data_IF_671226838198
#
_entry.id   IF_671226838198
#
_cell.length_a   1.000
_cell.length_b   1.000
_cell.length_c   1.000
_cell.angle_alpha   90.00
_cell.angle_beta   90.00
_cell.angle_gamma   90.00
#
_symmetry.space_group_name_H-M   'P 1'
#
loop_
_entity.id
_entity.type
_entity.pdbx_description
1 polymer ?
#
# COMPACT_ATOMS: atom_id res chain seq x y z
N UNK A 1 4.97 -0.16 34.40
CA UNK A 1 3.71 0.27 34.43
C UNK A 1 3.35 -0.14 32.88
N UNK A 2 2.60 -1.74 32.55
CA UNK A 2 2.65 -2.04 31.16
C UNK A 2 1.44 -1.66 31.24
N UNK A 3 0.90 -0.75 29.89
CA UNK A 3 0.10 0.09 29.91
C UNK A 3 -0.78 -1.03 28.96
N UNK A 4 -2.28 -1.63 29.38
CA UNK A 4 -3.23 -2.49 28.86
C UNK A 4 -3.26 -2.39 27.15
N UNK A 5 -2.49 -3.06 26.68
CA UNK A 5 -2.52 -3.16 24.90
C UNK A 5 -3.68 -3.51 24.16
N UNK A 6 -4.69 -2.99 24.34
CA UNK A 6 -5.72 -3.30 23.45
C UNK A 6 -5.88 -2.75 22.18
N UNK A 7 -4.86 -2.17 21.98
CA UNK A 7 -5.03 -1.51 20.25
C UNK A 7 -3.79 -1.14 19.85
N UNK A 8 -4.03 -1.54 18.41
CA UNK A 8 -3.03 -1.78 17.30
C UNK A 8 -1.96 -0.43 17.49
N UNK A 9 -2.84 0.82 17.40
CA UNK A 9 -2.01 1.85 17.28
C UNK A 9 -0.79 2.29 18.63
N UNK A 10 -0.98 1.49 19.99
CA UNK A 10 -0.05 1.84 20.48
C UNK A 10 1.17 1.18 20.06
N UNK A 11 1.72 0.44 19.23
CA UNK A 11 2.65 0.20 18.26
C UNK A 11 3.50 1.32 17.68
N UNK A 12 2.48 2.44 16.92
CA UNK A 12 3.35 3.35 16.58
C UNK A 12 3.67 4.23 17.67
N UNK A 13 3.18 4.48 18.80
CA UNK A 13 3.73 5.16 20.32
C UNK A 13 4.05 5.17 20.45
N UNK A 14 5.01 3.52 20.38
CA UNK A 14 5.80 2.72 21.59
C UNK A 14 7.21 2.91 20.28
N UNK A 15 6.93 3.40 19.02
CA UNK A 15 8.26 3.11 17.87
C UNK A 15 7.76 5.03 17.18
N UNK A 16 8.01 6.13 18.02
CA UNK A 16 7.66 7.32 17.82
C UNK A 16 9.05 8.06 16.97
N UNK A 17 10.13 7.67 18.01
CA UNK A 17 11.23 8.37 17.28
C UNK A 17 11.84 7.67 15.99
N UNK A 18 11.29 5.91 15.82
CA UNK A 18 11.42 5.61 14.21
C UNK A 18 10.18 6.60 13.61
N UNK A 19 9.13 6.42 13.82
CA UNK A 19 8.30 7.43 12.84
C UNK A 19 8.84 8.66 12.33
N UNK A 20 8.94 9.91 13.25
CA UNK A 20 9.92 10.83 12.94
C UNK A 20 11.13 10.48 12.28
N UNK A 21 12.09 9.56 12.31
CA UNK A 21 12.56 9.90 10.83
C UNK A 21 11.73 9.11 9.71
N UNK A 22 10.91 8.06 9.66
CA UNK A 22 10.14 7.92 8.52
C UNK A 22 9.68 9.30 7.73
N UNK A 23 8.98 10.20 8.82
CA UNK A 23 8.15 11.70 8.42
C UNK A 23 9.39 12.49 8.11
N UNK A 24 10.54 12.39 8.71
CA UNK A 24 11.58 13.10 7.75
C UNK A 24 12.43 13.04 6.58
N UNK A 25 12.21 11.92 6.16
CA UNK A 25 13.25 11.43 5.02
C UNK A 25 11.93 11.15 4.27
N UNK A 26 10.63 11.09 4.65
CA UNK A 26 9.54 11.29 3.59
C UNK A 26 9.85 12.31 3.16
N UNK A 27 9.95 13.73 3.50
CA UNK A 27 9.68 15.09 3.31
C UNK A 27 11.53 15.18 2.44
N UNK A 28 12.00 14.78 2.69
CA UNK A 28 13.46 14.90 1.89
C UNK A 28 12.89 14.10 0.57
N UNK A 29 12.44 12.81 0.74
CA UNK A 29 12.11 12.31 -0.67
C UNK A 29 11.05 12.68 -1.50
N UNK A 30 10.41 13.64 -1.18
CA UNK A 30 9.18 14.77 -1.65
C UNK A 30 9.92 15.59 -2.17
N UNK A 31 10.90 16.07 -1.66
CA UNK A 31 12.16 16.96 -2.39
C UNK A 31 12.33 16.83 -3.37
N UNK A 32 13.19 15.36 -3.40
CA UNK A 32 13.74 14.86 -4.37
C UNK A 32 12.86 14.68 -5.85
N UNK A 33 11.21 14.24 -5.72
CA UNK A 33 10.72 14.99 -6.81
C UNK A 33 10.78 15.99 -7.08
N UNK A 34 10.27 16.77 -6.32
CA UNK A 34 10.31 18.05 -6.76
C UNK A 34 11.21 19.01 -7.55
N UNK A 35 12.47 18.56 -7.21
CA UNK A 35 14.01 19.08 -7.77
C UNK A 35 13.84 18.81 -9.80
N UNK A 36 13.11 17.67 -9.99
CA UNK A 36 13.03 17.04 -11.36
C UNK A 36 12.46 18.85 -11.89
N UNK A 37 11.26 19.23 -11.72
CA UNK A 37 10.88 19.73 -11.82
C UNK A 37 11.55 21.29 -12.50
N UNK A 38 12.70 21.14 -11.60
CA UNK A 38 13.81 22.30 -12.05
C UNK A 38 14.80 21.84 -12.52
N UNK A 39 14.97 20.79 -12.87
CA UNK A 39 16.34 20.39 -14.06
C UNK A 39 15.11 20.50 -15.84
N UNK A 40 14.13 20.23 -15.23
CA UNK A 40 13.19 20.54 -16.64
C UNK A 40 13.11 21.90 -17.09
N UNK A 41 13.07 22.80 -15.80
CA UNK A 41 13.55 24.38 -16.25
C UNK A 41 14.33 24.79 -16.84
N UNK A 42 15.59 24.24 -16.10
CA UNK A 42 16.67 24.28 -16.81
C UNK A 42 17.12 23.85 -18.25
N UNK A 43 16.42 22.89 -18.56
CA UNK A 43 16.95 22.42 -19.60
C UNK A 43 15.88 23.42 -21.02
N UNK A 44 14.28 23.37 -20.48
CA UNK A 44 14.06 24.85 -20.82
C UNK A 44 14.70 26.44 -21.70
N UNK A 45 15.38 26.08 -20.38
CA UNK A 45 16.15 28.00 -20.37
C UNK A 45 17.69 27.98 -21.27
N UNK A 46 17.67 26.66 -22.04
CA UNK A 46 19.02 26.46 -22.77
C UNK A 46 18.95 27.13 -23.82
N UNK A 47 19.67 28.65 -24.23
CA UNK A 47 19.90 28.60 -25.70
C UNK A 47 20.28 28.34 -26.38
N UNK A 48 19.58 28.23 -27.71
CA UNK A 48 20.02 27.66 -29.06
C UNK A 48 21.19 27.03 -29.61
N UNK A 49 22.28 28.33 -29.17
CA UNK A 49 23.61 27.90 -29.14
C UNK A 49 24.07 27.31 -28.06
N UNK A 50 24.73 26.02 -27.58
CA UNK A 50 25.29 25.56 -26.29
C UNK A 50 26.49 25.85 -26.70
N UNK A 51 27.09 26.31 -25.53
CA UNK A 51 28.34 26.54 -25.03
C UNK A 51 28.59 25.13 -24.51
N UNK A 52 29.67 24.42 -24.50
CA UNK A 52 30.53 23.26 -23.76
C UNK A 52 30.27 23.71 -21.65
N UNK A 53 30.17 24.81 -21.68
CA UNK A 53 30.26 25.64 -20.55
C UNK A 53 28.53 24.81 -19.88
N UNK A 54 27.61 25.13 -20.65
CA UNK A 54 26.37 25.31 -20.23
C UNK A 54 25.58 23.81 -20.40
N UNK A 55 26.38 22.95 -20.90
CA UNK A 55 26.31 21.50 -21.10
C UNK A 55 26.58 20.95 -19.47
N UNK A 56 27.87 21.35 -19.70
CA UNK A 56 28.80 20.99 -18.36
C UNK A 56 27.79 21.18 -16.43
N UNK A 57 27.27 22.49 -17.02
CA UNK A 57 26.56 22.75 -15.72
C UNK A 57 25.31 22.30 -15.38
N UNK A 58 25.09 21.73 -16.65
CA UNK A 58 23.58 21.02 -16.99
C UNK A 58 23.35 19.76 -16.19
N UNK A 59 24.89 19.02 -16.82
CA UNK A 59 25.03 17.59 -16.71
C UNK A 59 25.45 17.26 -15.12
N UNK A 60 26.09 18.72 -14.43
CA UNK A 60 26.69 18.77 -12.82
C UNK A 60 25.05 18.90 -12.15
N UNK A 61 23.82 19.29 -12.55
CA UNK A 61 22.73 19.15 -11.89
C UNK A 61 22.14 18.08 -11.88
N UNK A 62 22.15 17.73 -12.82
CA UNK A 62 21.14 16.49 -13.14
C UNK A 62 22.27 15.19 -12.74
N UNK A 63 23.07 14.68 -12.41
CA UNK A 63 23.99 14.08 -12.18
C UNK A 63 23.92 14.17 -10.25
N UNK A 64 23.61 15.98 -9.55
CA UNK A 64 23.46 15.65 -8.49
C UNK A 64 22.33 15.50 -7.99
N UNK A 65 20.90 15.72 -8.98
CA UNK A 65 19.40 15.12 -8.54
C UNK A 65 19.63 14.00 -8.14
N UNK A 66 20.19 13.26 -9.67
CA UNK A 66 20.19 11.70 -9.31
C UNK A 66 20.55 11.26 -8.39
N UNK A 67 21.66 11.95 -8.22
CA UNK A 67 22.49 11.18 -6.41
C UNK A 67 21.60 11.42 -5.28
N UNK A 68 21.31 13.18 -5.21
CA UNK A 68 20.14 13.04 -4.63
C UNK A 68 18.50 12.44 -3.91
N UNK A 69 18.25 12.20 -5.12
CA UNK A 69 17.15 10.97 -5.65
C UNK A 69 17.46 10.12 -5.09
N UNK A 70 18.39 9.01 -5.51
CA UNK A 70 18.61 7.78 -5.00
C UNK A 70 18.83 7.78 -3.48
N UNK A 71 19.64 8.78 -2.99
CA UNK A 71 20.28 8.68 -1.66
C UNK A 71 18.53 8.96 -0.35
N UNK A 72 18.05 9.89 -0.74
CA UNK A 72 16.75 10.30 -0.16
C UNK A 72 15.73 9.14 -0.15
N UNK A 73 15.69 8.58 -1.49
CA UNK A 73 14.57 7.20 -1.59
C UNK A 73 15.80 6.07 -1.26
N UNK A 74 16.41 5.53 -0.99
CA UNK A 74 16.91 4.64 0.15
C UNK A 74 17.15 4.87 1.27
N UNK A 75 17.12 6.17 1.85
CA UNK A 75 17.69 6.42 2.95
C UNK A 75 15.88 6.40 3.77
N UNK A 76 14.91 7.19 2.99
CA UNK A 76 13.20 6.31 3.42
C UNK A 76 12.97 5.11 3.37
N UNK A 77 13.21 4.35 2.41
CA UNK A 77 13.03 2.98 2.49
C UNK A 77 13.53 2.43 3.69
N UNK A 78 15.19 2.89 4.04
CA UNK A 78 15.83 2.10 5.42
C UNK A 78 14.88 2.30 6.24
N UNK A 79 14.75 3.64 6.71
CA UNK A 79 13.91 3.72 7.78
C UNK A 79 12.21 2.92 7.72
N UNK A 80 12.09 3.05 7.00
CA UNK A 80 10.41 2.00 6.94
C UNK A 80 10.59 1.06 7.00
N UNK A 81 11.63 0.53 6.62
CA UNK A 81 11.85 -1.05 6.68
C UNK A 81 12.25 -1.27 7.88
N UNK A 82 13.07 -0.45 8.53
CA UNK A 82 13.98 -0.32 10.14
C UNK A 82 12.28 -0.35 11.09
N UNK A 83 11.43 0.53 10.46
CA UNK A 83 10.09 1.14 11.77
C UNK A 83 9.35 -0.42 11.56
N UNK A 84 9.05 -1.09 10.39
CA UNK A 84 8.46 -2.65 10.20
C UNK A 84 8.65 -3.59 10.58
N UNK A 85 9.89 -3.66 10.58
CA UNK A 85 10.51 -4.77 11.59
C UNK A 85 10.84 -4.56 12.86
N UNK A 86 10.85 -3.31 13.59
CA UNK A 86 10.46 -2.98 14.87
C UNK A 86 9.12 -3.36 15.51
N UNK A 87 8.00 -2.97 14.51
CA UNK A 87 6.58 -3.22 15.17
C UNK A 87 6.39 -4.60 14.99
N UNK A 88 6.55 -5.41 13.75
CA UNK A 88 6.58 -7.02 13.65
C UNK A 88 7.06 -7.96 14.94
N UNK A 89 8.35 -7.25 14.80
CA UNK A 89 8.78 -8.06 16.37
C UNK A 89 8.00 -8.02 17.57
N UNK A 90 7.39 -6.98 17.74
CA UNK A 90 6.89 -6.54 19.17
C UNK A 90 5.35 -6.71 18.67
N UNK A 91 4.62 -7.00 17.89
CA UNK A 91 3.69 -7.41 17.72
C UNK A 91 3.01 -9.00 17.93
N UNK A 92 4.34 -9.52 16.93
CA UNK A 92 4.60 -11.50 17.20
C UNK A 92 4.52 -11.51 18.58
N UNK A 93 5.39 -11.09 19.31
CA UNK A 93 5.71 -11.42 20.88
C UNK A 93 4.51 -11.11 21.44
N UNK A 94 3.88 -9.89 21.26
CA UNK A 94 2.46 -9.59 21.96
C UNK A 94 1.58 -10.43 21.88
N UNK A 95 1.24 -10.71 20.59
CA UNK A 95 0.43 -11.60 20.17
C UNK A 95 0.83 -13.42 21.19
N UNK A 96 2.11 -14.00 20.72
CA UNK A 96 2.40 -14.82 21.23
C UNK A 96 2.03 -15.15 22.72
N UNK A 97 2.76 -13.88 23.60
CA UNK A 97 2.58 -13.73 25.18
C UNK A 97 0.73 -14.07 25.31
N UNK A 98 -0.03 -13.16 24.74
CA UNK A 98 -1.18 -13.55 24.35
C UNK A 98 -2.17 -14.78 24.10
N UNK A 99 -1.37 -15.46 23.38
CA UNK A 99 -1.80 -16.98 23.41
C UNK A 99 -1.22 -17.59 24.41
N UNK A 100 -0.22 -17.66 24.63
CA UNK A 100 0.43 -18.44 26.61
C UNK A 100 -0.41 -18.28 27.23
N UNK A 101 -0.78 -17.08 27.38
CA UNK A 101 -2.01 -16.40 28.91
C UNK A 101 -2.76 -16.47 29.29
N UNK A 102 -3.90 -17.86 27.70
CA UNK A 102 -4.63 -18.41 27.74
C UNK A 102 -4.84 -19.82 28.45
N UNK A 103 -6.05 -19.63 29.35
CA UNK A 103 -6.34 -20.70 29.75
C UNK A 103 -6.33 -22.08 29.26
N UNK A 104 -6.42 -23.40 29.67
CA UNK A 104 -6.10 -24.26 28.86
C UNK A 104 -7.79 -24.68 28.34
N UNK A 105 -8.74 -24.68 28.86
CA UNK A 105 -10.24 -24.86 28.05
C UNK A 105 -10.31 -23.72 26.78
N UNK A 106 -9.92 -22.49 26.93
CA UNK A 106 -9.95 -21.62 25.79
C UNK A 106 -9.12 -22.21 24.68
N UNK A 107 -8.00 -22.60 25.16
CA UNK A 107 -6.67 -23.01 24.11
C UNK A 107 -7.16 -24.16 23.23
N UNK A 108 -7.47 -25.24 24.21
CA UNK A 108 -8.37 -26.17 23.63
C UNK A 108 -9.93 -26.41 22.82
N UNK A 109 -10.61 -25.11 23.03
CA UNK A 109 -11.67 -25.22 22.46
C UNK A 109 -11.45 -24.54 21.04
N UNK A 110 -10.79 -23.85 20.49
CA UNK A 110 -9.86 -23.25 19.69
C UNK A 110 -8.54 -24.13 18.95
N UNK A 111 -9.00 -24.47 17.63
CA UNK A 111 -8.12 -24.86 17.05
C UNK A 111 -6.51 -24.52 17.01
N UNK A 112 -5.75 -25.45 17.62
CA UNK A 112 -4.49 -25.11 16.96
C UNK A 112 -3.63 -24.61 15.66
N UNK A 113 -5.01 -25.04 14.27
CA UNK A 113 -4.19 -24.20 13.74
C UNK A 113 -4.77 -22.93 13.44
N UNK A 114 -6.05 -22.18 13.93
CA UNK A 114 -6.38 -20.64 14.32
C UNK A 114 -5.23 -19.97 14.45
N UNK A 115 -4.47 -20.56 15.51
CA UNK A 115 -3.13 -19.18 15.97
C UNK A 115 -2.00 -19.33 15.46
N UNK A 116 -2.04 -20.18 14.59
CA UNK A 116 -0.91 -20.65 12.99
C UNK A 116 -1.33 -19.74 12.13
N UNK A 117 -1.97 -19.56 12.08
CA UNK A 117 -3.26 -18.43 11.04
C UNK A 117 -3.10 -17.18 11.58
N UNK A 118 -3.24 -17.11 12.56
CA UNK A 118 -3.08 -15.63 13.33
C UNK A 118 -1.86 -15.15 13.31
N UNK A 119 -0.72 -15.69 13.90
CA UNK A 119 0.94 -15.78 13.99
C UNK A 119 1.13 -15.27 12.41
N UNK A 120 1.00 -16.07 11.56
CA UNK A 120 1.77 -15.99 9.91
C UNK A 120 0.48 -14.94 9.06
N UNK A 121 -0.73 -15.82 8.68
CA UNK A 121 -1.50 -14.82 8.17
C UNK A 121 -2.13 -13.28 8.65
N UNK A 122 -2.57 -13.44 9.59
CA UNK A 122 -3.25 -12.03 9.95
C UNK A 122 -1.98 -10.98 10.16
N UNK A 123 -1.42 -11.19 10.83
CA UNK A 123 0.04 -10.69 11.52
C UNK A 123 0.56 -10.19 9.98
N UNK A 124 0.97 -11.02 9.03
CA UNK A 124 1.69 -10.49 7.81
C UNK A 124 0.55 -9.94 7.12
N UNK A 125 -0.72 -9.78 7.26
CA UNK A 125 -1.61 -9.13 6.34
C UNK A 125 -1.57 -7.45 7.15
N UNK A 126 -1.49 -7.65 8.71
CA UNK A 126 -1.68 -6.07 9.13
C UNK A 126 -0.06 -5.57 8.48
N UNK A 127 0.84 -6.43 8.35
CA UNK A 127 2.27 -5.46 8.17
C UNK A 127 1.91 -5.02 6.42
N UNK A 128 1.44 -5.71 5.85
CA UNK A 128 1.64 -5.03 4.29
C UNK A 128 0.60 -4.17 4.31
N UNK A 129 -0.90 -4.70 4.89
CA UNK A 129 -2.00 -3.87 4.31
C UNK A 129 -2.59 -2.80 5.30
N UNK A 130 -1.79 -2.42 6.72
CA UNK A 130 -1.93 -1.78 7.90
C UNK A 130 -0.65 -0.57 8.03
N UNK A 131 0.45 -1.66 8.54
CA UNK A 131 1.26 -0.64 8.85
C UNK A 131 2.10 -0.17 8.49
N UNK A 132 2.37 -1.17 6.97
CA UNK A 132 3.36 -0.52 5.96
C UNK A 132 2.74 0.35 5.21
N UNK A 133 1.42 0.74 5.08
CA UNK A 133 0.71 1.69 4.32
C UNK A 133 0.31 2.81 4.91
N UNK A 134 0.40 3.29 6.12
CA UNK A 134 0.60 4.58 7.30
C UNK A 134 1.53 5.07 6.60
N UNK A 135 2.99 5.13 6.55
CA UNK A 135 4.18 5.81 6.30
C UNK A 135 4.28 5.92 4.90
N UNK A 136 3.46 5.00 4.27
CA UNK A 136 3.29 5.33 2.57
C UNK A 136 1.91 6.62 2.66
N UNK A 137 1.26 6.36 2.91
CA UNK A 137 0.26 7.52 2.58
C UNK A 137 1.08 9.24 3.34
N UNK A 138 1.93 8.94 4.21
CA UNK A 138 2.67 10.31 4.55
C UNK A 138 3.32 10.58 3.70
N UNK A 139 4.45 9.60 3.18
CA UNK A 139 5.30 9.89 1.83
C UNK A 139 4.21 10.61 0.70
N UNK A 140 3.29 10.20 0.46
CA UNK A 140 2.73 10.33 -0.81
C UNK A 140 2.05 11.85 -0.75
N UNK A 141 1.72 12.02 0.73
CA UNK A 141 0.95 13.27 0.66
C UNK A 141 2.01 14.65 0.62
N UNK A 142 3.58 14.41 1.06
CA UNK A 142 4.33 15.31 1.11
C UNK A 142 5.08 15.20 -0.41
N UNK A 143 5.00 14.14 -0.82
CA UNK A 143 5.66 14.43 -2.38
C UNK A 143 4.18 15.39 -3.19
N UNK A 144 2.85 14.85 -2.94
CA UNK A 144 1.88 16.09 -3.54
C UNK A 144 1.83 17.19 -3.26
N UNK A 145 2.33 17.81 -1.44
CA UNK A 145 2.08 18.69 -1.19
C UNK A 145 3.51 19.57 -1.58
N UNK A 146 4.81 19.20 -2.21
CA UNK A 146 5.92 19.97 -2.95
C UNK A 146 5.43 19.49 -4.15
N UNK A 147 4.90 19.10 -5.44
CA UNK A 147 4.41 19.21 -6.02
C UNK A 147 3.56 20.20 -6.55
N UNK A 148 2.37 20.47 -5.51
CA UNK A 148 1.60 21.52 -5.39
C UNK A 148 2.46 22.99 -5.22
N UNK A 149 3.35 22.29 -4.44
CA UNK A 149 3.57 24.15 -3.52
C UNK A 149 4.30 25.00 -5.05
N UNK A 150 5.30 23.65 -6.05
CA UNK A 150 5.97 24.07 -6.80
C UNK A 150 5.29 24.74 -8.13
N UNK A 151 3.98 23.82 -8.36
CA UNK A 151 3.40 24.37 -9.96
C UNK A 151 2.40 25.77 -8.84
N UNK A 152 1.98 26.07 -7.86
CA UNK A 152 1.73 27.23 -7.17
C UNK A 152 2.76 28.13 -7.49
N UNK A 153 4.11 28.02 -7.76
CA UNK A 153 4.75 29.16 -7.49
C UNK A 153 5.40 29.30 -9.29
N UNK A 154 4.78 28.47 -10.24
CA UNK A 154 4.67 28.39 -11.69
C UNK A 154 3.45 29.16 -12.07
N UNK A 155 2.69 28.81 -11.62
CA UNK A 155 1.47 29.24 -12.16
C UNK A 155 -0.02 28.82 -11.18
N UNK A 156 -0.77 29.65 -10.43
CA UNK A 156 -1.73 28.88 -9.39
C UNK A 156 -2.98 28.84 -9.99
N UNK A 157 -3.31 29.16 -11.31
CA UNK A 157 -4.65 29.12 -12.07
C UNK A 157 -4.04 27.52 -12.19
N UNK A 158 -3.06 26.92 -12.88
CA UNK A 158 -2.96 25.69 -12.98
C UNK A 158 -3.13 24.78 -11.90
N UNK A 159 -2.33 25.13 -11.09
CA UNK A 159 -2.75 24.54 -9.33
C UNK A 159 -4.32 24.37 -8.90
N UNK A 160 -4.68 25.46 -9.20
CA UNK A 160 -5.91 25.30 -8.75
C UNK A 160 -7.19 24.18 -9.86
N UNK A 161 -6.66 24.51 -11.02
CA UNK A 161 -7.18 23.38 -11.99
C UNK A 161 -6.74 21.77 -11.74
N UNK A 162 -5.96 21.61 -10.97
CA UNK A 162 -4.90 20.43 -10.85
C UNK A 162 -5.97 20.10 -9.40
N UNK A 163 -6.62 21.10 -8.52
CA UNK A 163 -6.79 20.55 -7.40
C UNK A 163 -8.35 19.94 -7.83
N UNK A 164 -8.79 20.35 -8.88
CA UNK A 164 -10.42 20.61 -8.82
C UNK A 164 -10.29 18.88 -9.82
N UNK A 165 -9.30 18.31 -10.60
CA UNK A 165 -9.43 17.81 -11.77
C UNK A 165 -9.04 16.14 -10.91
N UNK A 166 -7.90 15.98 -9.93
CA UNK A 166 -7.12 14.97 -9.29
C UNK A 166 -8.46 14.52 -8.52
N UNK A 167 -9.45 14.96 -8.53
CA UNK A 167 -10.50 14.03 -7.88
C UNK A 167 -11.51 12.98 -8.45
N UNK A 168 -11.54 13.02 -9.76
CA UNK A 168 -11.93 12.38 -11.00
C UNK A 168 -11.56 10.82 -10.83
N UNK A 169 -9.90 10.38 -10.67
CA UNK A 169 -9.42 9.43 -10.91
C UNK A 169 -9.69 8.90 -9.26
N UNK A 170 -9.67 9.51 -8.74
CA UNK A 170 -9.64 8.82 -6.94
C UNK A 170 -11.03 8.42 -6.61
N UNK A 171 -12.19 8.97 -7.28
CA UNK A 171 -14.07 8.29 -7.58
C UNK A 171 -13.63 6.86 -8.15
N UNK A 172 -13.08 6.12 -8.83
CA UNK A 172 -13.19 5.19 -9.56
C UNK A 172 -13.24 4.17 -8.19
N UNK A 173 -12.48 4.42 -7.47
CA UNK A 173 -11.88 3.00 -6.47
C UNK A 173 -13.33 2.90 -5.62
N UNK A 174 -13.96 4.28 -5.06
CA UNK A 174 -15.13 4.22 -4.73
C UNK A 174 -16.45 3.87 -5.25
N UNK A 175 -16.40 4.07 -6.63
CA UNK A 175 -17.45 3.78 -7.94
C UNK A 175 -17.52 2.19 -7.62
N UNK A 176 -16.29 1.35 -8.09
CA UNK A 176 -15.89 -0.22 -8.07
C UNK A 176 -15.92 -0.88 -7.60
N UNK A 177 -15.70 -0.51 -6.30
CA UNK A 177 -15.46 -0.77 -4.90
C UNK A 177 -16.06 -2.07 -4.22
N UNK A 178 -17.44 -2.37 -4.61
CA UNK A 178 -18.31 -2.64 -3.70
C UNK A 178 -18.42 -3.89 -4.68
N UNK A 179 -17.92 -3.69 -6.19
CA UNK A 179 -18.41 -4.87 -7.27
C UNK A 179 -17.08 -6.02 -6.99
N UNK A 180 -15.80 -5.11 -7.06
CA UNK A 180 -14.21 -6.05 -6.89
C UNK A 180 -14.51 -6.51 -5.37
N UNK A 181 -15.34 -5.92 -4.63
CA UNK A 181 -15.08 -6.60 -3.26
C UNK A 181 -16.48 -7.99 -3.15
N UNK A 182 -17.18 -7.46 -3.95
CA UNK A 182 -18.43 -8.88 -4.24
C UNK A 182 -17.57 -10.38 -5.06
N UNK A 183 -16.86 -9.91 -6.31
CA UNK A 183 -16.47 -10.73 -6.85
C UNK A 183 -14.84 -11.44 -5.77
N UNK A 184 -14.45 -10.83 -5.01
CA UNK A 184 -13.63 -11.05 -4.23
C UNK A 184 -14.17 -12.36 -2.99
N UNK A 185 -15.47 -11.48 -2.79
CA UNK A 185 -15.91 -12.17 -1.70
C UNK A 185 -16.47 -13.58 -2.59
N UNK A 186 -17.41 -13.82 -3.32
CA UNK A 186 -17.15 -14.74 -3.98
C UNK A 186 -15.62 -15.93 -4.44
N UNK A 187 -15.00 -15.38 -4.73
CA UNK A 187 -13.93 -16.22 -5.10
C UNK A 187 -12.90 -17.00 -3.80
N UNK A 188 -13.39 -16.06 -2.75
CA UNK A 188 -12.36 -16.68 -1.28
C UNK A 188 -13.88 -17.81 -0.65
N UNK A 189 -14.81 -17.44 -0.65
CA UNK A 189 -15.80 -18.58 -0.54
C UNK A 189 -15.92 -20.15 -1.29
N UNK A 190 -15.51 -19.85 -2.36
CA UNK A 190 -15.19 -21.03 -3.32
C UNK A 190 -13.91 -21.40 -3.11
N UNK A 191 -12.83 -20.82 -2.81
CA UNK A 191 -11.58 -21.40 -2.29
C UNK A 191 -11.36 -21.75 -1.15
N UNK A 192 -12.18 -21.14 -0.28
CA UNK A 192 -12.85 -22.17 1.17
C UNK A 192 -13.56 -23.59 1.00
N UNK A 193 -14.23 -23.84 0.03
CA UNK A 193 -14.73 -24.84 -0.17
C UNK A 193 -13.79 -25.93 -0.80
N UNK A 194 -13.06 -25.47 -1.40
CA UNK A 194 -12.14 -25.98 -2.61
C UNK A 194 -11.44 -26.66 -2.07
N UNK A 195 -11.09 -25.56 -0.91
CA UNK A 195 -9.46 -26.10 0.29
C UNK A 195 -10.28 -27.46 1.23
N UNK A 196 -11.57 -27.09 1.79
CA UNK A 196 -12.30 -27.95 2.52
C UNK A 196 -12.42 -29.45 1.45
N UNK A 197 -12.97 -29.61 0.76
CA UNK A 197 -12.78 -30.69 -0.07
C UNK A 197 -11.66 -31.25 -0.42
N UNK A 198 -10.37 -30.53 -0.64
CA UNK A 198 -9.25 -31.32 -0.74
C UNK A 198 -9.05 -32.02 0.22
N UNK A 199 -9.03 -31.30 1.68
CA UNK A 199 -8.45 -32.05 2.52
C UNK A 199 -9.36 -33.27 2.67
N UNK A 200 -10.61 -33.29 2.38
CA UNK A 200 -11.59 -34.87 2.62
C UNK A 200 -11.32 -35.49 1.87
N UNK A 201 -10.56 -35.36 0.38
CA UNK A 201 -9.84 -36.40 -0.49
C UNK A 201 -9.16 -36.83 0.24
N UNK A 202 -7.71 -35.88 0.27
CA UNK A 202 -6.55 -36.19 1.13
C UNK A 202 -6.79 -37.33 2.43
N UNK A 203 -7.33 -36.66 2.76
CA UNK A 203 -8.11 -37.29 4.61
C UNK A 203 -8.31 -38.65 4.19
N UNK A 204 -9.16 -38.77 3.29
CA UNK A 204 -9.74 -40.09 2.57
C UNK A 204 -9.68 -41.11 1.39
N UNK A 205 -8.31 -40.80 1.23
CA UNK A 205 -6.90 -41.07 0.43
C UNK A 205 -7.23 -42.94 0.26
N UNK A 206 -6.99 -43.47 1.72
CA UNK A 206 -7.27 -44.88 1.86
C UNK A 206 -9.10 -45.31 1.28
N UNK A 207 -9.70 -44.42 1.23
CA UNK A 207 -10.85 -45.37 1.30
C UNK A 207 -11.33 -44.59 -0.60
N UNK A 208 -10.97 -43.90 -0.60
CA UNK A 208 -10.75 -43.69 -2.57
C UNK A 208 -9.90 -45.00 -3.17
N UNK A 209 -8.70 -45.39 -2.39
CA UNK A 209 -8.15 -46.31 -2.95
C UNK A 209 -8.71 -47.86 -2.77
N UNK A 210 -9.70 -48.51 -1.64
CA UNK A 210 -9.72 -49.51 -0.98
C UNK A 210 -11.18 -49.47 -2.12
N UNK A 211 -12.11 -49.06 -2.19
CA UNK A 211 -12.96 -48.52 -3.22
C UNK A 211 -12.58 -48.66 -4.28
N UNK A 212 -11.33 -48.11 -4.72
CA UNK A 212 -11.38 -48.04 -6.34
C UNK A 212 -11.98 -46.77 -7.20
N UNK A 213 -12.59 -45.73 -6.20
CA UNK A 213 -13.79 -44.84 -6.83
C UNK A 213 -12.77 -43.80 -6.77
N UNK A 214 -11.70 -43.55 -7.78
CA UNK A 214 -10.77 -42.53 -7.92
C UNK A 214 -11.68 -41.80 -9.34
N UNK A 215 -11.96 -42.09 -10.38
CA UNK A 215 -12.70 -41.54 -11.11
C UNK A 215 -13.86 -40.39 -10.86
N UNK A 216 -14.66 -40.91 -9.86
CA UNK A 216 -15.55 -39.93 -9.63
C UNK A 216 -14.95 -38.89 -8.74
N UNK A 217 -13.82 -39.44 -7.76
CA UNK A 217 -12.91 -38.50 -6.82
C UNK A 217 -12.53 -37.20 -8.40
N UNK A 218 -11.92 -37.44 -8.98
CA UNK A 218 -11.15 -36.94 -9.86
C UNK A 218 -12.51 -35.98 -10.67
N UNK A 219 -13.80 -36.39 -11.17
CA UNK A 219 -14.58 -35.67 -11.70
C UNK A 219 -15.46 -34.49 -10.30
N UNK A 220 -15.21 -35.02 -9.18
CA UNK A 220 -15.86 -34.15 -8.25
C UNK A 220 -14.75 -33.15 -8.23
N UNK A 221 -13.42 -33.29 -7.79
CA UNK A 221 -12.24 -32.33 -7.78
C UNK A 221 -12.13 -31.12 -9.08
N UNK A 222 -12.35 -32.04 -10.37
CA UNK A 222 -12.34 -31.50 -11.60
C UNK A 222 -13.50 -30.09 -11.51
N UNK A 223 -15.15 -30.30 -11.12
CA UNK A 223 -15.68 -29.62 -11.03
C UNK A 223 -15.84 -28.48 -9.91
N UNK A 224 -14.97 -28.95 -8.59
CA UNK A 224 -14.34 -27.93 -7.76
C UNK A 224 -13.36 -26.77 -8.50
N UNK A 225 -12.63 -27.40 -8.72
CA UNK A 225 -11.20 -26.59 -9.37
C UNK A 225 -11.77 -25.36 -10.70
N UNK A 226 -12.93 -25.72 -11.26
CA UNK A 226 -13.64 -25.21 -12.53
C UNK A 226 -14.24 -24.10 -11.43
N UNK A 227 -14.92 -24.41 -10.91
CA UNK A 227 -15.58 -23.18 -9.86
C UNK A 227 -14.64 -21.99 -9.00
N UNK A 228 -13.73 -22.62 -8.59
CA UNK A 228 -13.24 -21.95 -7.92
C UNK A 228 -11.95 -20.79 -9.48
N UNK A 229 -11.76 -21.32 -10.38
CA UNK A 229 -10.66 -20.70 -11.46
C UNK A 229 -11.98 -19.93 -11.87
N UNK A 230 -13.31 -19.93 -12.42
CA UNK A 230 -13.86 -19.19 -12.88
C UNK A 230 -14.44 -17.92 -11.77
N UNK A 231 -14.68 -18.16 -10.75
CA UNK A 231 -14.77 -16.94 -9.83
C UNK A 231 -13.33 -16.07 -9.33
N UNK A 232 -12.17 -16.76 -9.41
CA UNK A 232 -10.81 -16.18 -9.76
C UNK A 232 -10.69 -15.33 -11.01
N UNK A 233 -11.26 -15.90 -11.95
CA UNK A 233 -11.10 -15.15 -13.13
C UNK A 233 -11.82 -13.82 -12.95
N UNK A 234 -13.16 -14.37 -13.03
CA UNK A 234 -14.20 -12.92 -12.55
C UNK A 234 -13.86 -11.99 -11.66
N UNK A 235 -13.00 -12.38 -10.58
CA UNK A 235 -12.94 -11.82 -9.57
C UNK A 235 -11.75 -10.51 -10.30
N UNK A 236 -10.53 -11.28 -10.85
CA UNK A 236 -9.50 -10.52 -11.37
C UNK A 236 -9.98 -9.51 -12.79
N UNK A 237 -10.49 -9.81 -12.91
CA UNK A 237 -11.23 -9.48 -14.24
C UNK A 237 -11.95 -8.21 -13.90
N UNK A 238 -12.79 -8.31 -13.14
CA UNK A 238 -13.41 -7.03 -12.73
C UNK A 238 -12.57 -5.92 -11.98
N UNK A 239 -11.15 -6.86 -10.75
CA UNK A 239 -10.28 -5.72 -10.19
C UNK A 239 -9.27 -5.10 -11.54
N UNK A 240 -8.64 -5.64 -12.51
CA UNK A 240 -8.13 -5.52 -14.00
C UNK A 240 -8.87 -4.30 -14.52
N UNK A 241 -10.44 -4.86 -14.60
CA UNK A 241 -11.28 -3.76 -15.37
C UNK A 241 -11.80 -1.99 -14.94
N UNK A 242 -11.61 -2.83 -13.49
CA UNK A 242 -11.19 -1.10 -12.26
C UNK A 242 -10.44 0.25 -12.71
N UNK A 243 -9.09 -1.10 -12.28
CA UNK A 243 -8.10 -0.45 -13.02
C UNK A 243 -7.54 0.23 -14.21
N UNK A 244 -7.94 -0.27 -15.07
CA UNK A 244 -7.36 0.19 -16.66
C UNK A 244 -8.66 1.20 -17.11
N UNK A 245 -9.34 1.25 -16.03
CA UNK A 245 -10.54 2.52 -16.24
C UNK A 245 -10.00 3.77 -15.36
N UNK A 246 -9.41 3.83 -14.14
CA UNK A 246 -9.12 4.49 -13.19
C UNK A 246 -7.85 5.16 -14.23
N UNK A 247 -7.10 4.05 -14.90
CA UNK A 247 -5.84 4.82 -15.63
C UNK A 247 -6.49 5.43 -16.30
N UNK A 248 -7.29 5.03 -17.51
CA UNK A 248 -8.09 5.95 -18.84
C UNK A 248 -8.81 7.55 -18.30
N UNK A 249 -9.23 7.60 -16.86
CA UNK A 249 -9.63 8.50 -16.20
C UNK A 249 -8.64 9.43 -15.62
N UNK A 250 -6.97 8.90 -15.56
CA UNK A 250 -5.71 9.77 -15.34
C UNK A 250 -5.24 10.19 -16.25
N UNK A 251 -5.30 9.46 -17.70
CA UNK A 251 -4.82 9.76 -18.48
C UNK A 251 -5.63 11.14 -19.27
N UNK A 252 -6.51 10.79 -19.46
CA UNK A 252 -8.03 11.84 -19.88
C UNK A 252 -7.30 13.62 -18.79
N UNK A 253 -7.47 13.18 -17.62
CA UNK A 253 -7.31 14.10 -16.49
C UNK A 253 -6.20 14.96 -16.86
N UNK A 254 -4.96 14.18 -17.24
CA UNK A 254 -3.79 14.73 -17.37
C UNK A 254 -4.21 15.70 -18.75
N UNK A 255 -3.95 14.60 -19.87
CA UNK A 255 -4.73 15.73 -21.16
C UNK A 255 -5.04 16.52 -20.87
N UNK A 256 -6.81 17.03 -20.45
CA UNK A 256 -7.10 17.80 -19.84
C UNK A 256 -6.12 19.08 -19.12
N UNK A 257 -5.36 18.69 -18.56
CA UNK A 257 -4.92 19.39 -17.61
C UNK A 257 -3.49 20.04 -18.60
N UNK A 258 -3.21 19.34 -19.44
CA UNK A 258 -1.45 19.90 -20.41
C UNK A 258 -2.67 20.72 -21.73
N UNK A 259 -3.93 20.38 -21.91
CA UNK A 259 -4.25 21.45 -22.89
C UNK A 259 -4.73 23.02 -21.98
N UNK A 260 -5.05 22.88 -21.12
CA UNK A 260 -5.55 24.08 -20.13
C UNK A 260 -4.10 24.90 -20.00
N UNK A 261 -2.81 24.15 -19.85
CA UNK A 261 -1.63 24.53 -19.64
C UNK A 261 -1.11 24.79 -20.87
N UNK A 262 -1.24 24.33 -22.27
CA UNK A 262 -0.93 25.17 -23.01
C UNK A 262 -2.01 26.62 -23.96
N UNK A 263 -3.08 26.31 -22.95
CA UNK A 263 -4.09 27.65 -23.75
C UNK A 263 -3.62 28.87 -22.57
N UNK A 264 -3.22 28.30 -21.36
CA UNK A 264 -2.61 29.59 -20.35
C UNK A 264 -1.07 30.39 -20.82
N UNK A 265 -0.64 29.24 -21.48
CA UNK A 265 1.00 29.70 -22.13
C UNK A 265 0.34 30.76 -23.78
N UNK A 266 -0.39 29.93 -24.26
CA UNK A 266 -0.84 30.85 -25.78
C UNK A 266 -1.19 32.38 -25.41
N UNK A 267 -2.33 32.32 -24.38
CA UNK A 267 -2.20 33.68 -23.49
C UNK A 267 -1.12 34.80 -22.32
N UNK A 268 0.52 33.84 -23.11
CA UNK A 268 1.40 34.86 -22.44
C UNK A 268 1.81 34.71 -20.95
N UNK A 269 0.81 34.07 -20.08
CA UNK A 269 0.93 33.63 -18.88
C UNK A 269 1.81 33.08 -17.94
N UNK A 270 2.50 32.20 -18.93
CA UNK A 270 3.20 30.83 -18.88
C UNK A 270 4.14 31.13 -19.25
N UNK A 271 5.26 31.26 -18.77
CA UNK A 271 6.72 30.93 -19.57
C UNK A 271 7.10 29.80 -20.56
N UNK A 272 7.49 30.06 -21.87
CA UNK A 272 7.87 28.64 -22.77
C UNK A 272 9.01 28.03 -21.64
N UNK A 273 9.65 28.15 -21.20
CA UNK A 273 10.75 27.90 -20.16
C UNK A 273 10.32 27.14 -19.26
N UNK A 274 9.52 27.08 -18.58
CA UNK A 274 8.33 26.97 -17.29
C UNK A 274 7.64 25.94 -17.89
N UNK A 275 6.85 25.53 -19.34
CA UNK A 275 6.18 24.91 -19.88
C UNK A 275 6.77 23.67 -19.26
N UNK A 276 8.07 22.93 -19.60
CA UNK A 276 8.82 21.98 -19.50
C UNK A 276 8.43 21.30 -18.12
N UNK A 277 8.70 22.45 -17.39
CA UNK A 277 8.54 21.78 -16.02
C UNK A 277 7.28 21.35 -15.60
N UNK A 278 6.08 22.48 -15.85
CA UNK A 278 4.54 22.66 -15.11
C UNK A 278 4.22 20.93 -15.61
N UNK A 279 4.58 20.81 -17.30
CA UNK A 279 4.24 19.36 -17.73
C UNK A 279 4.74 18.13 -16.87
N UNK A 280 6.42 18.09 -16.25
CA UNK A 280 6.21 17.08 -15.63
C UNK A 280 5.86 16.94 -14.29
N UNK A 281 5.30 17.89 -13.87
CA UNK A 281 4.63 18.46 -12.43
C UNK A 281 3.22 17.83 -12.54
N UNK A 282 2.48 18.04 -13.59
CA UNK A 282 1.37 17.51 -14.17
C UNK A 282 1.46 16.13 -14.09
N UNK A 283 2.03 15.47 -14.68
CA UNK A 283 1.99 14.28 -14.78
C UNK A 283 2.75 13.21 -13.51
N UNK A 284 3.61 13.92 -12.71
CA UNK A 284 4.05 13.23 -11.82
C UNK A 284 3.24 13.72 -10.33
N UNK A 285 2.14 14.55 -10.78
CA UNK A 285 1.19 15.03 -9.25
C UNK A 285 0.13 13.91 -8.92
N UNK A 286 -0.17 13.23 -10.30
CA UNK A 286 -1.78 12.36 -10.24
C UNK A 286 -1.01 10.83 -9.52
N UNK A 287 0.15 10.48 -10.07
CA UNK A 287 0.82 9.28 -8.57
C UNK A 287 0.45 9.42 -7.65
N UNK A 288 0.96 10.48 -6.74
CA UNK A 288 0.55 10.68 -5.07
C UNK A 288 -0.19 10.41 -4.69
N UNK A 289 -1.18 10.75 -5.39
CA UNK A 289 -2.84 10.98 -5.09
C UNK A 289 -3.34 9.49 -5.02
N UNK A 290 -3.39 8.89 -6.31
CA UNK A 290 -3.79 7.19 -6.21
C UNK A 290 -3.41 6.67 -5.19
N UNK A 291 -2.00 6.35 -5.32
CA UNK A 291 -1.25 5.97 -4.02
C UNK A 291 -1.37 5.49 -3.33
N UNK A 292 -1.74 7.33 -2.33
CA UNK A 292 -2.36 7.29 -1.36
C UNK A 292 -3.73 6.61 -0.83
N UNK A 293 -4.76 6.58 -2.02
CA UNK A 293 -5.67 6.01 -1.86
C UNK A 293 -5.81 4.77 -1.99
N UNK A 294 -4.79 4.28 -2.60
CA UNK A 294 -4.71 2.72 -2.81
C UNK A 294 -4.47 2.49 -1.04
N UNK A 295 -2.87 3.20 -0.36
CA UNK A 295 -3.07 2.52 0.33
C UNK A 295 -4.22 3.30 1.33
N UNK A 296 -4.95 4.11 1.58
CA UNK A 296 -6.16 4.00 2.33
C UNK A 296 -7.45 3.15 2.20
N UNK A 297 -7.49 2.71 1.43
CA UNK A 297 -8.03 1.47 1.13
C UNK A 297 -7.87 -0.12 1.16
N UNK A 298 -6.19 -0.25 1.19
CA UNK A 298 -5.73 -1.21 1.62
C UNK A 298 -5.76 -1.16 3.58
N UNK A 299 -5.62 0.30 4.17
CA UNK A 299 -5.52 0.02 5.63
C UNK A 299 -7.42 -0.07 5.82
N UNK A 300 -8.51 0.27 5.16
CA UNK A 300 -9.50 0.18 5.32
C UNK A 300 -9.75 -1.47 5.26
N UNK A 301 -9.40 -2.20 4.32
CA UNK A 301 -9.56 -3.51 4.01
C UNK A 301 -9.40 -4.29 5.00
N UNK A 302 -7.83 -3.80 6.05
CA UNK A 302 -6.93 -4.55 6.87
C UNK A 302 -8.13 -4.55 8.09
N UNK A 303 -9.00 -3.81 8.28
CA UNK A 303 -9.61 -3.56 9.53
C UNK A 303 -10.28 -4.94 10.18
N UNK A 304 -10.71 -5.91 9.87
CA UNK A 304 -11.63 -7.08 10.17
C UNK A 304 -9.91 -7.73 10.87
N UNK A 305 -8.89 -7.89 10.50
CA UNK A 305 -7.34 -8.29 10.39
C UNK A 305 -7.06 -7.73 12.37
N UNK A 306 -6.95 -6.33 12.23
CA UNK A 306 -6.79 -5.49 13.59
C UNK A 306 -7.73 -6.07 14.60
N UNK A 307 -9.82 -5.84 14.04
CA UNK A 307 -10.24 -6.46 15.00
C UNK A 307 -10.09 -7.55 15.72
N UNK A 308 -9.35 -8.86 14.79
CA UNK A 308 -9.45 -10.11 15.38
C UNK A 308 -8.26 -10.19 16.24
N UNK A 309 -7.12 -9.37 16.15
CA UNK A 309 -5.90 -9.11 16.34
C UNK A 309 -6.04 -8.56 18.01
N UNK A 310 -6.76 -7.45 18.16
CA UNK A 310 -7.18 -6.67 19.20
C UNK A 310 -8.13 -7.19 20.45
N UNK A 311 -8.64 -8.51 19.67
CA UNK A 311 -9.64 -8.88 20.29
C UNK A 311 -8.41 -10.32 21.10
N UNK A 312 -7.88 -10.83 20.77
CA UNK A 312 -6.89 -11.59 21.20
C UNK A 312 -5.61 -10.93 22.02
N UNK A 313 -5.27 -9.56 21.87
CA UNK A 313 -4.40 -8.52 22.95
C UNK A 313 -5.12 -8.26 24.38
N UNK A 314 -6.84 -8.09 23.67
CA UNK A 314 -7.41 -7.27 24.48
C UNK A 314 -7.52 -8.33 26.17
N UNK A 315 -7.48 -9.75 25.70
CA UNK A 315 -7.79 -10.62 26.89
C UNK A 315 -7.13 -10.41 28.31
N UNK A 316 -7.65 -10.75 29.27
CA UNK A 316 -6.93 -10.21 31.04
C UNK A 316 -6.18 -10.96 30.53
N UNK A 317 -4.61 -10.39 30.84
CA UNK A 317 -3.74 -11.55 31.59
C UNK A 317 -3.45 -12.14 33.02
N UNK A 318 -4.00 -13.47 32.80
CA UNK A 318 -4.21 -14.22 34.35
C UNK A 318 -2.22 -14.95 34.27
N UNK A 319 -1.57 -14.11 34.98
CA UNK A 319 -0.72 -13.84 35.38
C UNK A 319 -0.78 -15.18 37.07
N UNK A 320 -0.57 -16.12 37.40
CA UNK A 320 -0.34 -16.82 38.03
C UNK A 320 0.39 -17.67 37.82
N UNK A 321 1.89 -17.65 37.85
CA UNK A 321 3.44 -18.20 37.89
C UNK A 321 3.52 -18.31 39.49
N UNK A 322 3.16 -19.42 40.29
CA UNK A 322 3.38 -19.52 41.26
C UNK A 322 5.17 -19.50 40.74
N UNK A 323 5.88 -18.84 41.59
CA UNK A 323 7.54 -18.42 41.81
C UNK A 323 8.12 -20.17 42.03
N UNK A 324 8.56 -20.83 41.28
CA UNK A 324 9.35 -22.10 41.28
C UNK A 324 10.69 -22.15 41.93
N UNK A 325 10.48 -21.83 43.69
CA UNK A 325 12.14 -21.56 44.07
C UNK A 325 12.77 -22.81 43.84
N UNK A 326 13.71 -22.90 42.75
CA UNK A 326 14.58 -23.62 42.84
C UNK A 326 15.70 -23.10 44.03
N UNK A 327 15.24 -24.20 45.32
CA UNK A 327 16.46 -24.57 46.20
C UNK A 327 17.59 -25.49 45.18
#
# INVERSE_FOLDING_TARGET
MIQKTGSIHVYFQRNKGRLTGVILCSILAGMGETMWAFVFQKIGELPGDMTKAAILRLAGILLFTVFYYAVSQNACAYFRRTFLKRINLQLKRDVFDAVLDQDMIQFTSNNSGMYLSILNNDVTNLENNYFAKIPEIIQQSFVFLGCLAVLCYYDGRVAGMVLLTVWIPVAVPFLFGNVISEAEGRFYRNLEQYTGKLKDFFGGFEVIQCFQIGKETEELFGSCVKDVEESRYHSRFCASSGEVFALSLTYGTLFFQILFCAWTAAKGKVSANAMLSILYLLSSINNPVQNAVQAFLSVKSARPNVEKVEKLLAKPKKRTHPSVDRK
#
